data_IF_556034086816
#
_entry.id   IF_556034086816
#
_cell.length_a   1.000
_cell.length_b   1.000
_cell.length_c   1.000
_cell.angle_alpha   90.00
_cell.angle_beta   90.00
_cell.angle_gamma   90.00
#
_symmetry.space_group_name_H-M   'P 1'
#
loop_
_entity.id
_entity.type
_entity.pdbx_description
1 polymer ?
#
# COMPACT_ATOMS: atom_id res chain seq x y z
N UNK A 1 -28.98 21.81 -1.59
CA UNK A 1 -27.53 20.90 -2.00
C UNK A 1 -26.37 20.49 -0.80
N UNK A 2 -26.30 19.50 -0.36
CA UNK A 2 -25.57 18.94 0.46
C UNK A 2 -24.16 19.50 0.18
N UNK A 3 -23.72 19.97 0.67
CA UNK A 3 -22.05 20.54 0.83
C UNK A 3 -21.40 19.01 1.52
N UNK A 4 -21.05 18.20 0.82
CA UNK A 4 -20.38 16.96 1.44
C UNK A 4 -18.78 17.31 1.99
N UNK A 5 -19.11 17.72 2.60
CA UNK A 5 -17.46 18.27 3.95
C UNK A 5 -16.38 17.04 3.75
N UNK A 6 -15.25 17.38 3.26
CA UNK A 6 -14.37 16.38 2.51
C UNK A 6 -13.72 15.92 4.28
N UNK A 7 -14.18 14.99 4.69
CA UNK A 7 -14.01 14.37 5.91
C UNK A 7 -13.15 13.13 5.51
N UNK A 8 -12.11 13.18 6.09
CA UNK A 8 -11.13 11.78 5.89
C UNK A 8 -10.95 11.28 7.31
N UNK A 9 -11.90 10.33 6.57
CA UNK A 9 -12.15 9.64 8.38
C UNK A 9 -10.60 8.68 8.39
N UNK A 10 -9.32 8.36 6.96
CA UNK A 10 -7.74 7.58 7.92
C UNK A 10 -7.35 8.58 6.03
N UNK A 11 -5.85 8.28 7.20
CA UNK A 11 -5.03 8.50 6.04
C UNK A 11 -3.25 7.65 6.64
N UNK A 12 -2.92 7.89 5.14
CA UNK A 12 -2.25 7.16 5.22
C UNK A 12 -0.85 7.74 4.07
N UNK A 13 0.68 7.45 4.79
CA UNK A 13 1.89 7.98 3.90
C UNK A 13 1.54 7.08 2.71
N UNK A 14 1.96 7.46 1.42
CA UNK A 14 1.79 7.48 0.13
C UNK A 14 3.64 6.92 -0.16
N UNK A 15 3.72 5.30 -0.27
CA UNK A 15 5.28 5.40 -0.95
C UNK A 15 4.97 5.02 -2.29
N UNK A 16 5.48 5.98 -3.38
CA UNK A 16 5.36 6.21 -4.52
C UNK A 16 5.88 4.82 -5.22
N UNK A 17 5.32 4.02 -6.72
CA UNK A 17 5.52 2.87 -6.84
C UNK A 17 4.90 3.02 -8.04
N UNK A 18 5.92 1.93 -9.53
CA UNK A 18 5.14 1.51 -10.55
C UNK A 18 4.48 1.00 -10.67
N UNK A 19 4.89 -0.22 -9.71
CA UNK A 19 4.21 -1.36 -9.96
C UNK A 19 2.96 -1.56 -8.63
N UNK A 20 2.73 -0.63 -8.22
CA UNK A 20 1.59 -0.98 -7.38
C UNK A 20 0.67 0.18 -6.82
N UNK A 21 -0.43 -0.13 -6.46
CA UNK A 21 -1.46 1.33 -6.25
C UNK A 21 -1.62 1.74 -4.63
N UNK A 22 -2.37 2.66 -4.73
CA UNK A 22 -2.19 3.16 -2.94
C UNK A 22 -2.88 2.04 -2.36
N UNK A 23 -2.13 1.37 -1.65
CA UNK A 23 -3.46 0.11 -0.64
C UNK A 23 -4.94 0.60 0.09
N UNK A 24 -5.96 -0.27 -0.13
CA UNK A 24 -6.88 0.51 0.60
C UNK A 24 -6.89 -0.19 2.12
N UNK A 25 -6.19 1.12 2.59
CA UNK A 25 -6.06 0.93 4.20
C UNK A 25 -7.06 1.16 4.86
N UNK A 26 -8.46 0.92 4.76
CA UNK A 26 -9.78 1.13 5.22
C UNK A 26 -10.51 -0.23 5.82
N UNK A 27 -9.64 -1.53 5.28
CA UNK A 27 -9.60 -2.82 6.15
C UNK A 27 -8.62 -2.80 6.65
N UNK A 28 -8.57 -3.67 7.98
CA UNK A 28 -7.51 -3.52 9.10
C UNK A 28 -6.91 -4.30 8.03
N UNK A 29 -5.38 -4.57 8.05
CA UNK A 29 -4.29 -4.63 7.79
C UNK A 29 -3.77 -6.33 8.14
N UNK A 30 -3.30 -6.98 7.23
CA UNK A 30 -2.95 -8.18 7.92
C UNK A 30 -1.20 -7.97 8.48
N UNK A 31 -0.98 -7.51 9.53
CA UNK A 31 0.31 -7.19 10.18
C UNK A 31 1.26 -8.53 10.17
N UNK A 32 2.89 -8.11 10.07
CA UNK A 32 3.31 -9.09 10.75
C UNK A 32 5.32 -8.88 10.70
N UNK A 33 5.49 -9.66 10.98
CA UNK A 33 7.46 -9.16 10.89
C UNK A 33 7.68 -10.78 10.38
N UNK A 34 8.59 -10.49 8.84
CA UNK A 34 9.45 -11.69 8.04
C UNK A 34 10.10 -12.66 9.28
N UNK A 35 10.32 -13.61 9.26
CA UNK A 35 10.93 -14.57 9.99
C UNK A 35 12.16 -15.06 9.14
N UNK A 36 12.30 -15.11 7.81
CA UNK A 36 13.30 -15.47 7.22
C UNK A 36 13.69 -14.20 5.74
N UNK A 37 14.46 -13.83 5.19
CA UNK A 37 14.83 -13.22 4.43
C UNK A 37 14.59 -13.91 3.18
N UNK A 38 14.00 -13.45 2.02
CA UNK A 38 13.72 -13.92 0.97
C UNK A 38 14.34 -12.96 -0.37
N UNK A 39 14.21 -13.17 -1.26
CA UNK A 39 14.59 -12.73 -2.50
C UNK A 39 12.54 -12.38 -3.49
N UNK A 40 11.94 -13.70 -2.99
CA UNK A 40 10.81 -14.37 -3.88
C UNK A 40 9.24 -14.16 -3.19
N UNK A 41 10.17 -13.91 -1.66
CA UNK A 41 8.50 -14.37 -0.96
C UNK A 41 8.82 -13.42 0.52
N UNK A 42 7.41 -13.39 0.87
CA UNK A 42 7.67 -12.70 2.16
C UNK A 42 6.95 -14.51 3.35
N UNK A 43 8.08 -14.39 4.38
CA UNK A 43 7.76 -15.40 5.12
C UNK A 43 8.14 -15.32 6.73
N UNK A 44 6.51 -15.55 7.28
CA UNK A 44 6.64 -15.54 8.35
C UNK A 44 6.01 -16.84 9.19
N UNK A 45 7.20 -17.62 9.65
CA UNK A 45 6.82 -18.39 10.60
C UNK A 45 6.33 -18.24 11.51
N UNK A 46 5.60 -17.06 12.31
CA UNK A 46 5.03 -17.05 13.75
C UNK A 46 3.64 -17.04 13.41
N UNK A 47 2.94 -17.05 11.79
CA UNK A 47 1.96 -16.88 11.52
C UNK A 47 1.25 -18.30 11.39
N UNK A 48 0.61 -18.93 13.12
CA UNK A 48 0.46 -20.42 13.02
C UNK A 48 -0.85 -20.46 13.63
N UNK A 49 -1.70 -18.97 14.09
CA UNK A 49 -2.61 -18.99 14.42
C UNK A 49 -3.86 -19.33 13.83
N UNK A 50 -4.58 -20.15 14.48
CA UNK A 50 -6.09 -19.81 14.16
C UNK A 50 -7.54 -19.37 14.44
N UNK A 51 -7.21 -18.21 15.24
CA UNK A 51 -8.02 -17.80 16.14
C UNK A 51 -8.21 -15.84 15.42
N UNK A 52 -9.66 -16.34 14.45
CA UNK A 52 -9.94 -15.25 13.88
C UNK A 52 -10.36 -13.41 15.03
N UNK A 53 -9.86 -14.21 16.60
CA UNK A 53 -9.74 -12.97 16.68
C UNK A 53 -8.07 -11.74 16.98
N UNK A 54 -7.66 -12.67 16.17
CA UNK A 54 -6.58 -11.73 16.31
C UNK A 54 -5.54 -12.09 14.56
N UNK A 55 -5.56 -11.12 14.01
CA UNK A 55 -4.95 -11.37 12.62
C UNK A 55 -4.06 -11.03 12.58
N UNK A 56 -3.04 -10.63 13.93
CA UNK A 56 -1.70 -10.58 13.35
C UNK A 56 -0.57 -11.83 13.66
N UNK A 57 -1.55 -12.86 14.35
CA UNK A 57 -1.14 -14.52 14.45
C UNK A 57 -1.93 -15.28 13.71
N UNK A 58 -2.84 -15.25 12.72
CA UNK A 58 -3.55 -15.60 12.07
C UNK A 58 -2.69 -15.95 10.82
N UNK A 59 -2.67 -17.26 10.14
CA UNK A 59 -2.18 -18.18 9.28
C UNK A 59 -2.45 -17.22 7.83
N UNK A 60 -2.30 -17.03 6.22
CA UNK A 60 -2.67 -16.10 5.76
C UNK A 60 -3.63 -16.65 4.62
N UNK A 61 -3.47 -17.90 4.73
CA UNK A 61 -4.87 -18.13 4.59
C UNK A 61 -6.27 -18.01 5.26
N UNK A 62 -6.55 -18.32 6.63
CA UNK A 62 -7.41 -17.91 7.59
C UNK A 62 -7.71 -16.27 7.28
N UNK A 63 -6.50 -15.52 7.40
CA UNK A 63 -6.47 -14.30 7.50
C UNK A 63 -7.01 -13.86 5.59
N UNK A 64 -8.00 -14.45 5.22
CA UNK A 64 -8.00 -14.09 3.97
C UNK A 64 -6.92 -13.76 3.06
N UNK A 65 -6.02 -13.49 3.07
CA UNK A 65 -5.01 -13.46 2.05
C UNK A 65 -4.83 -13.61 0.38
N UNK A 66 -5.53 -12.70 -0.67
CA UNK A 66 -5.52 -12.97 -1.99
C UNK A 66 -4.27 -12.74 -2.58
N UNK A 67 -4.32 -13.22 -4.03
CA UNK A 67 -3.35 -12.86 -5.44
C UNK A 67 -3.78 -11.61 -5.31
N UNK A 68 -2.99 -10.47 -6.00
CA UNK A 68 -3.34 -9.21 -6.16
C UNK A 68 -3.33 -8.23 -5.01
N UNK A 69 -3.42 -8.65 -3.66
CA UNK A 69 -3.42 -8.22 -2.36
C UNK A 69 -1.84 -7.02 -2.45
N UNK A 70 -1.93 -5.93 -1.50
CA UNK A 70 -0.85 -4.93 -1.82
C UNK A 70 -0.23 -5.71 -0.53
N UNK A 71 1.05 -5.53 -0.66
CA UNK A 71 2.04 -6.19 0.70
C UNK A 71 2.90 -4.57 0.90
N UNK A 72 2.87 -4.07 2.06
CA UNK A 72 3.41 -2.96 2.16
C UNK A 72 4.82 -3.59 2.97
N UNK A 73 6.03 -3.23 3.09
CA UNK A 73 7.02 -3.15 3.56
C UNK A 73 7.68 -2.10 4.57
N UNK A 74 6.89 -2.05 5.89
CA UNK A 74 6.84 -0.78 6.56
C UNK A 74 7.85 -0.48 7.25
N UNK A 75 8.86 -1.33 6.82
CA UNK A 75 10.50 -0.96 7.66
C UNK A 75 10.65 0.18 6.32
N UNK A 76 10.79 -0.37 5.24
CA UNK A 76 11.56 0.41 4.03
C UNK A 76 11.12 1.14 3.44
N UNK A 77 9.41 1.44 3.47
CA UNK A 77 8.71 1.84 2.84
C UNK A 77 8.56 1.65 1.68
N UNK A 78 8.58 0.45 0.92
CA UNK A 78 8.06 -0.17 -0.01
C UNK A 78 7.23 -0.91 0.07
N UNK A 79 6.38 -1.47 -1.69
CA UNK A 79 5.34 -2.27 -2.21
C UNK A 79 5.69 -3.26 -2.89
N UNK A 80 4.51 -4.08 -2.88
CA UNK A 80 4.72 -5.47 -4.04
C UNK A 80 3.41 -5.99 -3.94
N UNK A 81 3.24 -6.67 -4.99
CA UNK A 81 1.46 -7.57 -4.36
C UNK A 81 1.83 -9.47 -4.11
N UNK A 82 0.87 -9.57 -3.63
CA UNK A 82 0.63 -11.11 -3.43
C UNK A 82 0.68 -11.59 -5.11
N UNK A 83 1.76 -12.46 -4.99
CA UNK A 83 1.77 -13.45 -6.68
C UNK A 83 1.00 -14.67 -6.14
N UNK A 84 1.28 -15.15 -5.39
CA UNK A 84 0.30 -16.78 -4.90
C UNK A 84 0.68 -16.83 -3.48
N UNK A 85 -0.42 -17.31 -2.76
CA UNK A 85 -0.45 -18.06 -1.37
C UNK A 85 0.13 -19.14 -1.56
N UNK A 86 1.48 -19.34 -0.75
CA UNK A 86 1.65 -20.65 -1.14
C UNK A 86 1.24 -21.59 -0.38
N UNK A 87 1.52 -20.96 1.43
CA UNK A 87 0.85 -22.00 2.71
C UNK A 87 0.30 -20.71 3.66
N UNK A 88 -0.13 -21.33 4.39
CA UNK A 88 -0.01 -20.13 5.76
C UNK A 88 1.14 -19.74 6.54
N UNK A 89 2.14 -19.43 5.98
CA UNK A 89 3.31 -18.72 6.20
C UNK A 89 3.85 -17.98 5.54
N UNK A 90 3.39 -18.08 4.10
CA UNK A 90 4.40 -17.95 3.02
C UNK A 90 3.71 -17.57 1.75
N UNK A 91 4.36 -16.15 1.45
CA UNK A 91 3.47 -15.95 0.27
C UNK A 91 5.41 -15.82 -0.80
N UNK A 92 4.78 -15.53 -2.06
CA UNK A 92 5.36 -15.56 -3.10
C UNK A 92 4.83 -13.94 -3.59
N UNK A 93 5.82 -13.08 -3.67
CA UNK A 93 5.93 -11.48 -4.16
C UNK A 93 6.14 -11.18 -5.46
N UNK A 94 5.80 -10.08 -5.97
CA UNK A 94 5.94 -9.92 -7.43
C UNK A 94 7.12 -9.31 -7.33
N UNK A 95 7.54 -7.97 -6.72
CA UNK A 95 8.83 -7.55 -6.60
C UNK A 95 9.65 -7.82 -4.78
N UNK A 96 10.89 -8.07 -5.22
CA UNK A 96 12.26 -8.24 -4.28
C UNK A 96 12.04 -7.21 -3.11
N UNK A 97 10.99 -7.02 -1.98
CA UNK A 97 11.20 -6.28 -0.80
C UNK A 97 11.46 -7.04 0.26
N UNK A 98 12.12 -7.90 0.76
CA UNK A 98 12.32 -9.14 2.25
C UNK A 98 13.17 -9.99 1.49
N UNK A 99 14.28 -9.58 1.04
CA UNK A 99 15.28 -10.01 0.63
C UNK A 99 16.47 -10.26 2.28
N UNK A 100 15.98 -9.19 3.53
CA UNK A 100 16.49 -9.45 4.74
C UNK A 100 15.25 -9.94 5.72
N UNK A 101 15.88 -10.91 6.86
CA UNK A 101 15.15 -10.82 7.86
C UNK A 101 14.57 -9.88 9.11
N UNK A 102 13.18 -9.71 9.41
CA UNK A 102 12.83 -8.58 10.40
C UNK A 102 12.30 -7.27 9.87
N UNK A 103 12.04 -7.53 8.55
CA UNK A 103 11.08 -6.51 7.86
C UNK A 103 9.91 -6.46 8.45
N UNK A 104 9.05 -5.35 8.52
CA UNK A 104 7.93 -5.65 9.53
C UNK A 104 6.73 -4.88 8.04
N UNK A 105 5.62 -5.72 7.90
CA UNK A 105 4.49 -5.66 6.79
C UNK A 105 3.25 -5.52 6.96
N UNK A 106 2.74 -5.25 5.96
CA UNK A 106 1.22 -5.14 6.18
C UNK A 106 0.52 -5.53 4.60
N UNK A 107 -0.45 -5.86 4.66
CA UNK A 107 -0.96 -6.45 3.31
C UNK A 107 -2.65 -6.16 4.05
N UNK A 108 -3.20 -5.30 2.54
CA UNK A 108 -3.95 -4.78 2.21
C UNK A 108 -5.01 -5.18 1.00
N UNK A 109 -5.99 -5.15 0.85
CA UNK A 109 -6.93 -5.43 -0.01
C UNK A 109 -6.10 -3.86 -1.62
N UNK A 110 -6.83 -4.13 -2.76
CA UNK A 110 -6.71 -3.08 -4.18
C UNK A 110 -7.74 -1.88 -3.25
N UNK A 111 -7.08 -0.65 -3.53
CA UNK A 111 -7.88 0.55 -3.39
C UNK A 111 -8.34 0.61 -4.56
N UNK A 112 -9.77 0.22 -4.94
CA UNK A 112 -10.36 0.74 -6.22
C UNK A 112 -11.05 1.88 -6.31
N UNK A 113 -11.85 2.82 -4.73
CA UNK A 113 -12.05 3.83 -5.08
C UNK A 113 -11.32 5.21 -4.73
N UNK A 114 -9.95 4.58 -5.08
CA UNK A 114 -8.88 6.14 -4.98
C UNK A 114 -8.76 6.79 -3.55
N UNK A 115 -8.10 7.33 -3.61
CA UNK A 115 -7.73 8.74 -2.54
C UNK A 115 -7.40 10.04 -3.25
N UNK A 116 -7.59 10.68 -2.22
CA UNK A 116 -7.38 12.60 -2.11
C UNK A 116 -6.12 12.05 -1.48
N UNK A 117 -4.92 12.92 -2.43
CA UNK A 117 -3.58 13.10 -1.57
C UNK A 117 -4.06 15.03 -1.25
N UNK A 118 -3.13 15.09 -0.18
CA UNK A 118 -2.36 15.76 0.68
C UNK A 118 -0.38 16.09 0.51
N UNK A 119 -0.41 17.12 -0.34
CA UNK A 119 1.19 17.09 -0.53
C UNK A 119 1.80 17.62 0.41
N UNK A 120 2.87 17.15 1.10
CA UNK A 120 3.66 17.69 2.19
C UNK A 120 4.95 18.32 1.45
N UNK A 121 5.14 18.11 0.66
CA UNK A 121 6.65 19.05 -0.50
C UNK A 121 6.10 18.90 -1.69
N UNK A 122 6.42 20.70 -1.77
CA UNK A 122 6.28 20.97 -3.45
C UNK A 122 6.79 20.02 -4.28
N UNK A 123 6.35 19.98 -5.65
CA UNK A 123 6.85 18.81 -6.69
C UNK A 123 5.83 18.78 -7.76
N UNK A 124 6.24 17.69 -8.56
CA UNK A 124 5.62 17.02 -10.49
C UNK A 124 5.08 16.25 -9.21
N UNK A 125 3.84 15.56 -9.63
CA UNK A 125 3.38 14.56 -8.92
C UNK A 125 2.52 13.87 -10.27
N UNK A 126 3.11 12.74 -10.62
CA UNK A 126 2.54 11.49 -11.44
C UNK A 126 1.73 10.64 -11.38
N UNK A 127 0.33 10.32 -11.72
CA UNK A 127 -0.30 9.39 -11.05
C UNK A 127 -1.04 8.91 -12.08
N UNK A 128 -1.97 8.01 -11.88
CA UNK A 128 -2.85 7.16 -11.98
C UNK A 128 -4.04 7.33 -11.29
N UNK A 129 -5.23 8.04 -12.63
CA UNK A 129 -6.51 8.13 -11.34
C UNK A 129 -7.09 6.81 -11.14
N UNK A 130 -8.44 7.04 -11.07
CA UNK A 130 -9.53 5.96 -10.94
C UNK A 130 -9.83 5.18 -12.17
N UNK A 131 -9.99 6.53 -12.94
CA UNK A 131 -10.39 6.06 -14.42
C UNK A 131 -9.47 5.77 -15.06
N UNK A 132 -8.19 5.35 -14.31
CA UNK A 132 -7.25 4.70 -14.96
C UNK A 132 -5.95 5.75 -15.99
N UNK A 133 -6.32 7.38 -15.88
CA UNK A 133 -6.22 7.99 -16.71
C UNK A 133 -4.23 7.82 -15.93
N UNK A 134 -3.25 8.25 -16.71
CA UNK A 134 -1.76 8.74 -16.20
C UNK A 134 -1.42 10.23 -17.04
N UNK A 135 -1.37 10.89 -15.54
CA UNK A 135 -1.34 12.17 -16.12
C UNK A 135 -0.15 12.57 -14.92
N UNK A 136 0.72 13.51 -15.55
CA UNK A 136 1.30 14.64 -14.67
C UNK A 136 1.33 15.55 -14.15
N UNK A 137 1.05 16.04 -13.37
CA UNK A 137 0.97 17.43 -12.50
C UNK A 137 2.26 18.30 -12.07
N UNK A 138 2.28 19.35 -13.32
CA UNK A 138 3.28 20.10 -12.68
C UNK A 138 3.41 21.01 -11.71
N UNK A 139 4.57 21.22 -10.76
CA UNK A 139 4.40 22.23 -9.86
C UNK A 139 3.64 22.49 -8.52
N UNK A 140 2.77 21.21 -8.00
CA UNK A 140 1.67 21.16 -7.21
C UNK A 140 2.65 21.53 -5.69
N UNK A 141 1.67 22.67 -5.30
CA UNK A 141 2.50 23.39 -3.85
C UNK A 141 2.23 22.03 -2.66
N UNK A 142 3.34 22.55 -1.96
CA UNK A 142 3.31 22.52 -0.47
C UNK A 142 2.17 22.28 -0.09
N UNK A 143 1.33 21.75 1.53
CA UNK A 143 -0.03 22.01 2.13
C UNK A 143 -1.07 21.92 1.36
N UNK A 144 -0.60 21.47 0.07
CA UNK A 144 -2.00 21.50 -0.89
C UNK A 144 -2.75 20.32 -0.80
N UNK A 145 -4.28 20.19 -0.71
CA UNK A 145 -4.93 19.10 -1.34
C UNK A 145 -5.33 18.75 -2.79
N UNK A 146 -5.13 17.44 -3.13
CA UNK A 146 -4.97 17.31 -5.00
C UNK A 146 -6.03 16.50 -4.75
N UNK A 147 -7.20 17.46 -5.11
CA UNK A 147 -8.77 16.97 -5.34
C UNK A 147 -9.27 16.06 -6.63
N UNK A 148 -7.78 15.18 -7.05
CA UNK A 148 -8.21 13.99 -7.87
C UNK A 148 -8.51 12.65 -7.04
N UNK A 149 -9.40 11.78 -7.70
CA UNK A 149 -9.24 10.60 -6.88
C UNK A 149 -8.18 9.72 -7.67
N UNK A 150 -6.99 9.86 -6.65
CA UNK A 150 -5.85 8.88 -6.64
C UNK A 150 -5.82 7.17 -6.86
N UNK A 151 -6.25 6.31 -7.60
CA UNK A 151 -5.36 5.30 -7.26
C UNK A 151 -3.65 4.63 -7.22
N UNK A 152 -2.75 5.10 -7.87
CA UNK A 152 -1.48 4.96 -8.12
C UNK A 152 -0.59 6.57 -7.86
N UNK A 153 0.44 6.35 -7.42
CA UNK A 153 1.67 7.44 -7.17
C UNK A 153 2.73 6.87 -7.78
N UNK A 154 3.14 7.24 -9.32
CA UNK A 154 4.42 6.44 -9.72
C UNK A 154 5.85 7.34 -8.71
N UNK A 155 7.03 6.32 -8.75
CA UNK A 155 7.97 6.61 -8.56
C UNK A 155 9.05 6.88 -9.24
N UNK A 156 8.59 6.60 -10.66
CA UNK A 156 9.72 7.01 -11.58
C UNK A 156 8.62 7.93 -12.73
N UNK A 157 9.51 8.78 -13.61
CA UNK A 157 8.79 9.01 -14.94
C UNK A 157 8.35 10.59 -14.20
N UNK A 158 8.33 11.58 -13.60
CA UNK A 158 7.62 12.59 -13.08
C UNK A 158 7.83 12.78 -11.44
N UNK A 159 7.40 12.39 -11.06
CA UNK A 159 7.22 12.63 -9.55
C UNK A 159 7.84 12.82 -8.79
N UNK A 160 8.47 14.41 -8.60
CA UNK A 160 9.09 14.87 -7.32
C UNK A 160 9.21 15.30 -5.99
N UNK A 161 7.22 15.82 -6.63
CA UNK A 161 6.62 15.95 -4.74
C UNK A 161 7.06 14.39 -3.95
N UNK A 162 7.12 15.30 -2.45
CA UNK A 162 7.57 13.77 -1.50
C UNK A 162 5.89 14.29 -0.07
N UNK A 163 6.51 13.19 0.86
CA UNK A 163 5.63 13.51 2.10
C UNK A 163 4.52 13.76 1.74
N UNK A 164 4.06 12.74 0.62
CA UNK A 164 2.55 12.62 0.03
C UNK A 164 1.33 11.44 1.18
N UNK A 165 0.31 11.74 1.95
CA UNK A 165 -0.86 11.28 2.19
C UNK A 165 -1.66 11.32 1.40
N UNK A 166 -2.62 10.05 1.46
CA UNK A 166 -3.95 9.72 0.89
C UNK A 166 -5.06 9.73 2.52
N UNK A 167 -6.03 10.34 1.92
CA UNK A 167 -6.87 10.48 2.40
C UNK A 167 -8.30 9.83 2.09
N UNK A 168 -9.29 9.59 2.85
CA UNK A 168 -10.14 8.76 2.58
C UNK A 168 -11.46 9.21 3.40
#
# INVERSE_FOLDING_TARGET
MAYQKLQAGKAWSVYPSDNTDIPNTGLDGVNGTTTTGSATQLIDANRVGTDIGNLNTLNFLEAGVQIGMIIVNTTDGTQTTVKQVVNGTTLDVAQNIFAATTKTYAIYGSNQEGAVLYIGTAGNLRVTTVSGDIITFNGVLAGSFFPVHVKKVWATGGTTASNIIALW
#
